data_IF_133910799400
#
_entry.id   IF_133910799400
#
_cell.length_a   1.000
_cell.length_b   1.000
_cell.length_c   1.000
_cell.angle_alpha   90.00
_cell.angle_beta   90.00
_cell.angle_gamma   90.00
#
_symmetry.space_group_name_H-M   'P 1'
#
loop_
_entity.id
_entity.type
_entity.pdbx_description
1 polymer ?
#
# COMPACT_ATOMS: atom_id res chain seq x y z
N UNK A 1 1.73 3.14 12.00
CA UNK A 1 0.22 2.71 12.04
C UNK A 1 -0.27 3.83 10.52
N UNK A 2 -1.16 2.92 9.60
CA UNK A 2 -1.71 3.71 8.69
C UNK A 2 -3.30 3.49 8.65
N UNK A 3 -3.80 4.68 8.30
CA UNK A 3 -5.36 4.79 7.95
C UNK A 3 -6.03 4.52 6.64
N UNK A 4 -7.16 3.88 6.60
CA UNK A 4 -7.86 3.63 5.40
C UNK A 4 -7.91 4.69 4.82
N UNK A 5 -7.67 4.38 3.45
CA UNK A 5 -7.30 5.91 2.10
C UNK A 5 -6.33 6.65 2.77
N UNK A 6 -5.42 6.48 2.94
CA UNK A 6 -3.96 7.22 3.86
C UNK A 6 -3.44 6.75 2.47
N UNK A 7 -2.21 7.73 2.08
CA UNK A 7 -1.84 7.59 0.91
C UNK A 7 -0.24 7.30 1.28
N UNK A 8 0.16 5.71 0.76
CA UNK A 8 1.09 5.02 1.48
C UNK A 8 2.50 5.05 0.31
N UNK A 9 2.25 5.71 -0.64
CA UNK A 9 3.52 5.75 -1.43
C UNK A 9 2.74 6.15 -3.19
N UNK A 10 4.08 6.34 -3.78
CA UNK A 10 3.41 7.02 -5.40
C UNK A 10 4.21 5.82 -6.07
N UNK A 11 3.43 5.62 -7.63
CA UNK A 11 3.83 4.76 -8.48
C UNK A 11 4.16 5.91 -9.63
N UNK A 12 5.10 5.74 -10.51
CA UNK A 12 5.47 6.43 -11.04
C UNK A 12 5.37 5.64 -12.42
N UNK A 13 4.29 6.15 -13.22
CA UNK A 13 3.76 5.73 -14.72
C UNK A 13 4.37 6.96 -15.84
N UNK A 14 5.47 6.83 -16.70
CA UNK A 14 5.49 7.78 -17.32
C UNK A 14 5.86 9.05 -17.14
N UNK A 15 6.30 9.40 -15.50
CA UNK A 15 6.85 10.38 -15.42
C UNK A 15 5.25 11.05 -14.61
N UNK A 16 4.11 10.22 -14.76
CA UNK A 16 2.98 10.90 -13.78
C UNK A 16 3.08 10.10 -12.59
N UNK A 17 2.88 10.76 -11.49
CA UNK A 17 2.79 9.99 -10.52
C UNK A 17 1.30 10.17 -9.61
N UNK A 18 0.99 8.49 -9.01
CA UNK A 18 -0.31 8.51 -8.85
C UNK A 18 -0.23 7.64 -8.06
N UNK A 19 -1.41 8.56 -6.85
CA UNK A 19 -1.15 7.79 -5.09
C UNK A 19 -1.75 6.53 -4.78
N UNK A 20 -0.81 6.07 -4.25
CA UNK A 20 -1.84 4.58 -3.99
C UNK A 20 -1.96 4.54 -2.56
N UNK A 21 -3.38 4.44 -1.94
CA UNK A 21 -4.21 4.55 -0.86
C UNK A 21 -4.15 3.30 -0.35
N UNK A 22 -4.54 3.34 1.31
CA UNK A 22 -4.95 1.89 1.72
C UNK A 22 -6.06 1.82 1.59
N UNK A 23 -6.39 0.38 1.60
CA UNK A 23 -7.59 -0.02 1.36
C UNK A 23 -7.69 -0.50 3.24
N UNK A 24 -7.04 -0.63 4.42
CA UNK A 24 -7.35 -0.67 5.13
C UNK A 24 -6.49 -0.02 6.56
N UNK A 25 -7.26 0.63 7.53
CA UNK A 25 -6.65 0.75 8.60
C UNK A 25 -5.62 -0.35 9.38
N UNK A 26 -4.56 0.06 9.81
CA UNK A 26 -3.40 -1.11 10.39
C UNK A 26 -1.81 -0.95 10.48
N UNK A 27 -1.51 -1.58 11.00
CA UNK A 27 0.31 -1.82 10.78
C UNK A 27 0.32 -2.25 10.04
N UNK A 28 2.10 -1.55 9.34
CA UNK A 28 2.35 -2.19 8.43
C UNK A 28 4.09 -3.16 8.61
N UNK A 29 3.27 -4.33 8.49
CA UNK A 29 4.28 -5.46 8.44
C UNK A 29 5.54 -5.34 7.89
N UNK A 30 5.30 -4.96 6.51
CA UNK A 30 6.44 -5.49 5.36
C UNK A 30 6.10 -4.77 4.08
N UNK A 31 7.26 -3.91 3.33
CA UNK A 31 7.18 -3.44 2.24
C UNK A 31 7.49 -4.67 1.60
N UNK A 32 6.97 -4.73 0.36
CA UNK A 32 6.75 -6.29 -0.64
C UNK A 32 7.60 -5.79 -1.70
N UNK A 33 7.70 -4.49 -2.07
CA UNK A 33 8.33 -3.51 -3.08
C UNK A 33 9.42 -2.66 -2.59
N UNK A 34 10.76 -2.36 -3.28
CA UNK A 34 11.39 -0.99 -2.61
C UNK A 34 11.02 -0.41 -3.83
N UNK A 35 11.54 1.18 -3.71
CA UNK A 35 11.45 2.41 -4.48
C UNK A 35 12.73 1.77 -5.92
N UNK A 36 12.11 2.20 -6.94
CA UNK A 36 12.66 1.91 -8.15
C UNK A 36 12.26 0.63 -8.32
N UNK A 37 11.50 -0.09 -7.91
CA UNK A 37 11.29 -1.69 -8.55
C UNK A 37 10.21 -1.26 -9.65
N UNK A 38 10.04 -2.16 -10.44
CA UNK A 38 9.12 -2.75 -11.20
C UNK A 38 8.14 -3.21 -11.42
N UNK A 39 6.71 -2.19 -11.50
CA UNK A 39 5.46 -3.03 -10.81
C UNK A 39 4.44 -3.20 -11.63
N UNK A 40 3.82 -4.63 -11.97
CA UNK A 40 2.24 -4.95 -12.59
C UNK A 40 1.09 -4.61 -11.89
N UNK A 41 0.25 -4.41 -12.50
CA UNK A 41 -1.15 -4.40 -12.26
C UNK A 41 -1.39 -6.14 -11.15
N UNK A 42 -1.73 -5.76 -9.86
CA UNK A 42 -2.10 -6.81 -9.29
C UNK A 42 -0.60 -6.93 -8.20
N UNK A 43 0.34 -6.70 -8.40
CA UNK A 43 1.39 -7.25 -7.81
C UNK A 43 1.36 -6.38 -6.54
N UNK A 44 1.88 -6.83 -5.15
CA UNK A 44 1.17 -6.50 -3.91
C UNK A 44 2.77 -6.02 -3.37
N UNK A 45 2.55 -4.55 -3.04
CA UNK A 45 3.09 -3.35 -2.60
C UNK A 45 3.76 -4.03 -1.11
N UNK A 46 2.58 -3.79 0.10
CA UNK A 46 2.79 -3.55 1.07
C UNK A 46 1.76 -4.80 1.68
N UNK A 47 2.48 -5.21 2.62
CA UNK A 47 1.73 -6.26 4.23
C UNK A 47 1.36 -5.26 5.27
N UNK A 48 0.08 -5.22 5.55
CA UNK A 48 -0.68 -4.33 6.55
C UNK A 48 -1.57 -6.01 7.08
N UNK A 49 -1.16 -5.31 8.44
CA UNK A 49 -2.41 -6.36 9.60
C UNK A 49 -3.27 -5.42 9.80
N UNK A 50 -4.58 -5.44 9.75
CA UNK A 50 -5.41 -4.79 9.55
C UNK A 50 -5.51 -4.40 11.62
N UNK A 51 -5.87 -3.29 11.96
CA UNK A 51 -6.29 -3.23 13.33
C UNK A 51 -7.70 -2.99 14.04
N UNK A 52 -8.49 -3.45 13.23
CA UNK A 52 -9.98 -4.35 13.55
C UNK A 52 -10.13 -4.97 12.93
N UNK A 53 -9.96 -6.56 13.19
CA UNK A 53 -10.67 -7.82 12.91
C UNK A 53 -11.87 -7.99 13.49
N UNK A 54 -13.02 -6.67 12.57
CA UNK A 54 -14.03 -7.04 12.90
C UNK A 54 -14.35 -8.48 12.63
N UNK A 55 -14.83 -9.19 14.24
CA UNK A 55 -15.55 -10.32 14.09
C UNK A 55 -16.55 -10.65 13.13
N UNK A 56 -16.72 -11.44 11.94
CA UNK A 56 -17.81 -11.12 11.33
C UNK A 56 -18.68 -12.43 11.80
#
# INVERSE_FOLDING_TARGET
MIKEGQVIGYLDQFGTHFPVRADVAGEVLKLLANDGDAIGYGDPLVAVLPSFHGIK
#
